data_IF_003870462376
#
_entry.id   IF_003870462376
#
_cell.length_a   1.000
_cell.length_b   1.000
_cell.length_c   1.000
_cell.angle_alpha   90.00
_cell.angle_beta   90.00
_cell.angle_gamma   90.00
#
_symmetry.space_group_name_H-M   'P 1'
#
loop_
_entity.id
_entity.type
_entity.pdbx_description
1 polymer ?
#
# COMPACT_ATOMS: atom_id res chain seq x y z
N UNK A 1 -12.14 -15.45 -9.62
CA UNK A 1 -13.30 -14.33 -9.04
C UNK A 1 -14.19 -14.04 -10.16
N UNK A 2 -15.32 -14.00 -9.71
CA UNK A 2 -16.14 -12.94 -11.03
C UNK A 2 -16.00 -11.95 -10.75
N UNK A 3 -15.81 -11.17 -11.67
CA UNK A 3 -15.41 -9.59 -11.66
C UNK A 3 -14.10 -9.78 -11.72
N UNK A 4 -13.08 -10.04 -11.18
CA UNK A 4 -11.66 -10.11 -11.21
C UNK A 4 -11.31 -10.48 -12.67
N UNK A 5 -10.20 -9.97 -13.34
CA UNK A 5 -9.00 -10.47 -14.12
C UNK A 5 -8.85 -11.98 -13.71
N UNK A 6 -8.80 -13.29 -14.90
CA UNK A 6 -8.85 -14.61 -14.63
C UNK A 6 -7.06 -14.94 -14.58
N UNK A 7 -5.94 -13.69 -14.20
CA UNK A 7 -5.01 -14.11 -13.79
C UNK A 7 -5.31 -14.03 -12.09
N UNK A 8 -5.87 -13.56 -11.74
CA UNK A 8 -5.87 -13.65 -10.04
C UNK A 8 -6.66 -15.23 -9.69
N UNK A 9 -5.99 -15.84 -8.56
CA UNK A 9 -6.76 -16.96 -8.55
C UNK A 9 -7.77 -17.24 -7.04
N UNK A 10 -7.48 -15.99 -6.36
CA UNK A 10 -8.39 -15.48 -5.59
C UNK A 10 -8.22 -14.27 -5.02
N UNK A 11 -8.58 -14.03 -3.39
CA UNK A 11 -8.56 -12.60 -3.34
C UNK A 11 -7.18 -12.51 -2.86
N UNK A 12 -6.47 -13.36 -1.63
CA UNK A 12 -5.06 -13.35 -1.42
C UNK A 12 -4.74 -13.20 -2.36
N UNK A 13 -4.32 -13.62 -3.64
CA UNK A 13 -3.63 -13.43 -5.21
C UNK A 13 -3.63 -12.38 -5.45
N UNK A 14 -4.88 -11.57 -5.34
CA UNK A 14 -4.93 -10.36 -6.08
C UNK A 14 -4.36 -9.63 -4.98
N UNK A 15 -4.81 -9.15 -4.41
CA UNK A 15 -3.96 -8.77 -3.43
C UNK A 15 -3.07 -8.29 -3.15
N UNK A 16 -2.27 -9.34 -3.16
CA UNK A 16 -0.30 -9.95 -3.08
C UNK A 16 0.41 -9.39 -4.57
N UNK A 17 -0.36 -9.65 -5.59
CA UNK A 17 0.08 -9.18 -6.81
C UNK A 17 -0.01 -7.90 -6.68
N UNK A 18 -0.94 -7.33 -7.12
CA UNK A 18 -1.07 -5.74 -7.20
C UNK A 18 -0.26 -4.62 -6.12
N UNK A 19 0.01 -5.52 -5.27
CA UNK A 19 0.86 -4.81 -3.77
C UNK A 19 2.42 -4.96 -4.55
N UNK A 20 2.85 -6.00 -5.02
CA UNK A 20 4.16 -6.28 -5.83
C UNK A 20 4.31 -5.53 -6.86
N UNK A 21 3.44 -5.41 -7.74
CA UNK A 21 3.45 -4.68 -8.85
C UNK A 21 3.70 -3.57 -8.69
N UNK A 22 3.17 -3.03 -7.92
CA UNK A 22 2.84 -1.64 -7.86
C UNK A 22 4.10 -1.01 -6.74
N UNK A 23 4.62 -1.64 -5.76
CA UNK A 23 5.85 -1.35 -5.30
C UNK A 23 7.35 -2.38 -5.21
N UNK A 24 7.15 -3.57 -5.85
CA UNK A 24 8.42 -4.13 -6.00
C UNK A 24 8.36 -4.16 -7.47
N UNK A 25 7.99 -3.94 -8.25
CA UNK A 25 7.87 -3.75 -9.60
C UNK A 25 8.29 -2.58 -10.46
N UNK A 26 7.70 -1.46 -9.29
CA UNK A 26 7.64 -0.07 -9.33
C UNK A 26 6.73 0.12 -10.69
N UNK A 27 5.70 -0.04 -10.50
CA UNK A 27 4.61 0.31 -11.71
C UNK A 27 3.50 0.90 -11.09
N UNK A 28 3.72 1.88 -10.77
CA UNK A 28 3.27 2.99 -10.04
C UNK A 28 1.52 3.67 -11.02
N UNK A 29 1.94 3.11 -11.95
CA UNK A 29 0.96 4.02 -12.69
C UNK A 29 -0.19 2.80 -12.95
N UNK A 30 -0.11 1.63 -12.45
CA UNK A 30 -1.04 0.62 -12.85
C UNK A 30 -1.84 0.77 -11.40
N UNK A 31 -1.87 1.76 -10.83
CA UNK A 31 -2.86 1.79 -9.04
C UNK A 31 -4.05 2.47 -10.05
N UNK A 32 -4.10 3.26 -11.15
CA UNK A 32 -4.94 3.92 -11.91
C UNK A 32 -6.06 2.60 -12.96
N UNK A 33 -5.52 1.29 -12.72
CA UNK A 33 -6.24 0.47 -13.45
C UNK A 33 -6.82 -0.17 -12.03
N UNK A 34 -6.33 -0.07 -10.94
CA UNK A 34 -7.01 -1.22 -9.44
C UNK A 34 -7.67 -0.57 -8.63
N UNK A 35 -7.45 0.64 -8.26
CA UNK A 35 -7.88 2.04 -7.87
C UNK A 35 -9.22 2.71 -8.08
N UNK A 36 -10.45 2.60 -7.71
CA UNK A 36 -11.58 2.63 -8.24
C UNK A 36 -11.50 4.39 -8.28
N UNK A 37 -12.46 4.59 -9.04
CA UNK A 37 -12.67 6.34 -9.38
C UNK A 37 -13.03 7.24 -8.19
N UNK A 38 -12.31 8.31 -7.60
CA UNK A 38 -13.07 8.77 -6.10
C UNK A 38 -12.80 7.75 -5.07
N UNK A 39 -11.85 6.59 -4.68
CA UNK A 39 -11.47 6.03 -3.50
C UNK A 39 -11.11 6.77 -2.55
N UNK A 40 -11.64 6.64 -1.56
CA UNK A 40 -11.57 7.54 -0.24
C UNK A 40 -10.01 6.25 0.31
N UNK A 41 -8.90 6.98 0.42
CA UNK A 41 -7.90 6.28 1.15
C UNK A 41 -7.20 6.85 2.94
N UNK A 42 -7.54 6.73 3.79
CA UNK A 42 -7.33 6.60 4.84
C UNK A 42 -5.62 6.31 5.48
N UNK A 43 -5.16 7.15 5.67
CA UNK A 43 -3.74 6.98 6.30
C UNK A 43 -3.12 7.94 7.50
N UNK A 44 -2.26 7.38 7.69
CA UNK A 44 -1.94 8.79 9.11
C UNK A 44 -1.28 10.19 8.40
N UNK A 45 -1.56 10.09 7.50
CA UNK A 45 -1.25 11.68 6.80
C UNK A 45 -2.39 12.26 6.35
N UNK A 46 -3.70 11.47 6.90
CA UNK A 46 -4.69 12.17 6.62
C UNK A 46 -5.58 10.65 5.44
N UNK A 47 -6.62 12.29 4.96
CA UNK A 47 -7.12 11.56 4.06
C UNK A 47 -7.41 11.55 2.10
N UNK A 48 -7.25 10.92 1.29
CA UNK A 48 -6.75 11.47 -0.11
C UNK A 48 -7.97 11.04 -0.47
N UNK A 49 -8.53 11.19 -1.75
CA UNK A 49 -9.45 10.80 -2.95
C UNK A 49 -9.00 10.28 -3.96
N UNK A 50 -9.40 9.16 -4.83
CA UNK A 50 -8.90 9.07 -5.82
C UNK A 50 -7.49 8.76 -6.72
N UNK A 51 -7.32 7.92 -7.48
CA UNK A 51 -6.04 7.24 -7.85
C UNK A 51 -5.24 7.96 -8.30
N UNK A 52 -5.69 9.52 -8.74
CA UNK A 52 -4.21 10.66 -9.41
C UNK A 52 -3.76 11.13 -7.80
N UNK A 53 -4.47 10.99 -6.56
CA UNK A 53 -3.92 10.99 -5.45
C UNK A 53 -3.25 10.30 -4.41
N UNK A 54 -3.13 8.34 -4.97
CA UNK A 54 -2.64 8.02 -4.21
C UNK A 54 -1.39 7.70 -5.07
N UNK A 55 -1.21 7.62 -6.54
CA UNK A 55 -0.25 7.91 -7.08
C UNK A 55 0.42 8.99 -7.05
N UNK A 56 0.49 9.84 -7.04
CA UNK A 56 1.36 11.02 -6.21
C UNK A 56 1.87 10.55 -4.82
N UNK A 57 1.00 10.34 -4.07
CA UNK A 57 1.50 9.87 -2.64
C UNK A 57 2.33 8.74 -2.46
N UNK A 58 2.34 8.00 -3.48
CA UNK A 58 3.22 6.51 -4.09
C UNK A 58 4.42 6.85 -4.64
N UNK A 59 4.21 7.99 -5.16
CA UNK A 59 6.09 8.15 -5.78
C UNK A 59 6.70 8.92 -4.95
N UNK A 60 5.69 9.49 -3.94
CA UNK A 60 6.56 10.83 -2.98
C UNK A 60 7.21 9.85 -2.06
N UNK A 61 6.56 9.00 -1.75
CA UNK A 61 7.23 7.89 -0.27
C UNK A 61 8.18 7.11 -1.72
N UNK A 62 8.45 6.76 -2.76
CA UNK A 62 9.72 6.07 -3.25
C UNK A 62 10.14 7.13 -3.68
N UNK A 63 10.31 8.18 -3.74
CA UNK A 63 11.12 9.43 -3.68
C UNK A 63 11.94 9.39 -2.25
N UNK A 64 11.22 9.67 -1.27
CA UNK A 64 12.01 9.57 0.01
C UNK A 64 13.02 8.00 0.45
N UNK A 65 12.24 6.85 -0.05
CA UNK A 65 12.46 5.23 0.37
C UNK A 65 12.61 4.71 -1.12
N UNK A 66 13.69 5.18 -2.08
CA UNK A 66 13.74 4.47 -3.26
C UNK A 66 14.36 2.99 -3.31
N UNK A 67 14.88 2.48 -1.92
CA UNK A 67 14.79 1.32 -1.88
C UNK A 67 13.44 0.53 -0.95
N UNK A 68 12.68 1.14 -0.95
CA UNK A 68 11.56 0.54 -0.28
C UNK A 68 10.94 -1.07 -1.08
N UNK A 69 11.16 -1.84 0.22
CA UNK A 69 10.67 -3.15 -0.49
C UNK A 69 9.39 -3.48 0.69
N UNK A 70 8.17 -4.35 -0.01
CA UNK A 70 6.98 -5.10 1.04
C UNK A 70 7.25 -6.29 0.77
N UNK A 71 7.52 -7.12 1.87
CA UNK A 71 6.68 -8.47 2.27
C UNK A 71 5.13 -8.43 2.56
N UNK A 72 4.48 -9.54 2.21
CA UNK A 72 3.43 -9.31 2.24
C UNK A 72 3.37 -11.27 3.26
N UNK A 73 2.80 -10.45 4.37
CA UNK A 73 2.99 -11.72 5.61
C UNK A 73 1.87 -12.21 5.65
N UNK A 74 0.88 -11.51 5.35
CA UNK A 74 -0.42 -12.51 5.41
C UNK A 74 -1.55 -11.45 4.98
N UNK A 75 -2.92 -12.30 4.37
CA UNK A 75 -3.73 -11.86 4.31
C UNK A 75 -5.11 -12.49 4.50
N UNK A 76 -5.88 -11.34 5.46
CA UNK A 76 -7.59 -12.53 5.98
C UNK A 76 -8.59 -11.67 4.82
N UNK A 77 -9.56 -12.24 5.32
CA UNK A 77 -10.58 -11.51 3.82
C UNK A 77 -11.61 -12.56 4.26
N UNK A 78 -12.80 -11.63 3.96
CA UNK A 78 -13.96 -11.91 4.19
C UNK A 78 -15.16 -11.33 2.95
N UNK A 79 -16.24 -11.99 2.53
CA UNK A 79 -16.98 -11.55 1.40
C UNK A 79 -17.22 -12.46 0.35
N UNK A 80 -17.59 -11.86 -0.66
CA UNK A 80 -17.82 -12.70 -2.01
C UNK A 80 -18.31 -11.70 -3.32
N UNK A 81 -18.48 -12.41 -4.11
CA UNK A 81 -18.38 -11.43 -5.47
C UNK A 81 -19.51 -10.74 -5.67
N UNK A 82 -20.60 -11.22 -5.00
CA UNK A 82 -21.60 -9.86 -5.40
C UNK A 82 -21.62 -8.71 -4.23
N UNK A 83 -21.68 -9.46 -3.09
CA UNK A 83 -21.56 -7.94 -2.38
C UNK A 83 -20.14 -7.00 -1.89
N UNK A 84 -19.22 -7.56 -2.67
CA UNK A 84 -17.72 -7.80 -2.34
C UNK A 84 -16.66 -8.29 -1.30
N UNK A 85 -15.32 -7.96 -1.31
CA UNK A 85 -14.27 -8.78 -0.43
C UNK A 85 -14.12 -7.31 0.76
N UNK A 86 -13.80 -7.79 1.62
CA UNK A 86 -12.92 -7.20 2.49
C UNK A 86 -12.05 -7.62 3.31
N UNK A 87 -10.60 -7.15 2.45
CA UNK A 87 -9.11 -8.07 3.39
C UNK A 87 -8.84 -7.16 4.20
N UNK A 88 -7.92 -7.84 5.00
CA UNK A 88 -6.96 -7.51 5.59
C UNK A 88 -5.44 -7.72 5.59
N UNK A 89 -4.71 -6.88 5.30
CA UNK A 89 -3.34 -7.24 4.45
C UNK A 89 -1.65 -6.85 5.86
N UNK A 90 -1.16 -7.50 6.15
CA UNK A 90 0.00 -7.66 7.44
C UNK A 90 1.11 -7.38 6.32
N UNK A 91 1.87 -6.19 6.14
CA UNK A 91 2.60 -6.27 5.76
C UNK A 91 4.45 -5.63 6.98
N UNK A 92 5.19 -5.94 6.27
CA UNK A 92 6.78 -5.86 6.69
C UNK A 92 7.39 -5.01 5.32
N UNK A 93 7.84 -3.86 6.04
CA UNK A 93 8.38 -2.82 5.03
C UNK A 93 9.98 -2.81 5.78
N UNK A 94 11.15 -2.65 4.36
CA UNK A 94 11.75 -2.43 5.04
C UNK A 94 12.57 -1.16 4.23
N UNK A 95 13.47 -0.04 4.34
CA UNK A 95 13.75 0.87 3.44
C UNK A 95 14.61 1.72 4.35
N UNK A 96 15.36 2.26 3.16
CA UNK A 96 16.34 3.30 3.78
C UNK A 96 15.86 5.18 3.28
N UNK A 97 16.22 5.59 4.52
CA UNK A 97 16.09 7.19 4.51
C UNK A 97 17.07 7.94 3.08
N UNK A 98 16.66 7.49 2.23
CA UNK A 98 17.96 8.11 1.16
C UNK A 98 17.59 9.42 0.86
N UNK A 99 16.71 10.05 0.42
CA UNK A 99 15.84 11.38 0.17
C UNK A 99 14.93 11.74 1.16
N UNK A 100 15.45 13.91 1.21
CA UNK A 100 14.29 14.32 2.14
C UNK A 100 12.89 14.05 2.36
N UNK A 101 11.89 14.18 3.14
CA UNK A 101 10.23 13.89 2.68
C UNK A 101 9.94 14.51 3.53
N UNK A 102 8.51 13.59 3.68
CA UNK A 102 7.78 13.81 5.07
C UNK A 102 8.69 13.95 6.50
N UNK A 103 9.41 13.06 6.48
CA UNK A 103 10.18 12.72 7.71
C UNK A 103 11.34 13.42 8.17
N UNK A 104 11.69 14.58 7.01
CA UNK A 104 12.50 15.33 7.28
C UNK A 104 13.59 15.31 6.19
N UNK A 105 14.87 15.90 6.19
CA UNK A 105 16.34 15.51 6.21
C UNK A 105 16.65 14.25 5.75
N UNK A 106 17.58 13.46 4.77
CA UNK A 106 17.82 12.57 4.67
C UNK A 106 18.86 11.98 5.55
N UNK A 107 18.12 10.90 6.43
CA UNK A 107 19.74 9.98 7.75
C UNK A 107 20.31 8.85 6.92
N UNK A 108 19.79 8.63 5.88
CA UNK A 108 20.63 7.74 5.80
C UNK A 108 20.70 6.04 6.92
N UNK A 109 19.63 6.21 6.97
CA UNK A 109 19.67 5.35 8.34
C UNK A 109 18.13 4.30 7.62
N UNK A 110 18.46 2.80 8.19
CA UNK A 110 17.83 1.78 7.88
C UNK A 110 15.98 1.74 8.90
N UNK A 111 15.44 1.44 8.07
CA UNK A 111 14.24 1.07 8.96
C UNK A 111 13.32 0.00 8.43
N UNK A 112 13.02 -0.24 9.68
CA UNK A 112 11.73 -1.44 9.33
C UNK A 112 10.35 -1.47 10.05
N UNK A 113 9.66 -1.67 9.49
CA UNK A 113 8.41 -1.29 10.29
C UNK A 113 7.27 -2.28 9.77
N UNK A 114 6.22 -1.94 10.14
CA UNK A 114 4.45 -3.22 9.71
C UNK A 114 3.67 -2.23 9.71
N UNK A 115 3.09 -2.45 8.43
CA UNK A 115 1.95 -1.69 8.19
C UNK A 115 0.70 -2.48 7.96
N UNK A 116 -0.58 -2.55 8.40
CA UNK A 116 -2.17 -2.92 7.89
C UNK A 116 -2.71 -1.97 6.86
N UNK A 117 -3.20 -2.97 6.02
CA UNK A 117 -3.65 -2.31 4.62
C UNK A 117 -5.40 -3.02 4.89
N UNK A 118 -6.23 -2.16 5.31
CA UNK A 118 -7.34 -3.05 4.99
C UNK A 118 -8.29 -2.49 3.35
N UNK A 119 -8.47 -3.30 2.40
CA UNK A 119 -9.28 -3.07 1.31
C UNK A 119 -10.61 -3.66 1.21
N UNK A 120 -11.38 -2.63 0.79
CA UNK A 120 -12.38 -3.17 0.04
C UNK A 120 -12.36 -3.59 -1.39
N UNK A 121 -12.76 -4.40 -1.64
CA UNK A 121 -12.51 -4.91 -3.04
C UNK A 121 -13.72 -5.30 -4.04
N UNK A 122 -13.73 -4.78 -5.41
CA UNK A 122 -14.83 -5.40 -6.05
C UNK A 122 -15.06 -5.08 -7.34
N UNK A 123 -14.94 -6.19 -8.50
CA UNK A 123 -15.09 -6.02 -9.76
C UNK A 123 -13.60 -5.46 -10.25
N UNK A 124 -12.55 -6.29 -9.89
CA UNK A 124 -11.18 -6.12 -10.10
C UNK A 124 -10.62 -4.35 -9.46
N UNK A 125 -11.24 -3.82 -8.69
CA UNK A 125 -10.59 -2.43 -8.03
C UNK A 125 -10.98 -2.79 -6.42
N UNK A 126 -9.99 -2.23 -5.93
CA UNK A 126 -9.87 -1.64 -4.42
C UNK A 126 -10.87 0.16 -4.43
N UNK A 127 -11.85 -0.26 -3.78
CA UNK A 127 -13.05 0.93 -3.43
C UNK A 127 -12.71 1.57 -2.40
N UNK A 128 -12.09 1.21 -1.22
CA UNK A 128 -11.86 2.09 0.18
C UNK A 128 -10.55 1.31 0.87
N UNK A 129 -9.51 2.20 1.14
CA UNK A 129 -8.77 2.07 1.55
C UNK A 129 -8.67 2.66 3.24
N UNK A 130 -7.76 1.36 3.98
CA UNK A 130 -7.18 2.21 5.20
C UNK A 130 -6.02 1.38 5.29
N UNK A 131 -4.46 2.57 5.93
CA UNK A 131 -3.58 1.93 5.97
C UNK A 131 -3.25 2.63 7.61
N UNK A 132 -3.07 1.38 8.41
CA UNK A 132 -2.31 2.04 9.82
C UNK A 132 -0.60 1.72 9.61
N UNK A 133 -0.14 2.31 9.79
CA UNK A 133 1.34 2.24 9.94
C UNK A 133 1.95 2.75 10.89
N UNK A 134 3.01 1.64 11.36
CA UNK A 134 3.80 2.10 12.68
C UNK A 134 4.75 3.57 12.53
N UNK A 135 4.10 4.60 12.46
CA UNK A 135 4.49 5.72 12.93
C UNK A 135 5.67 6.08 13.45
N UNK A 136 5.45 5.34 15.12
CA UNK A 136 6.37 5.05 16.16
C UNK A 136 7.56 4.99 15.56
N UNK A 137 7.50 3.70 15.52
CA UNK A 137 8.95 3.11 14.56
C UNK A 137 9.60 3.91 13.76
N UNK A 138 8.54 4.23 13.11
CA UNK A 138 9.55 4.61 11.34
C UNK A 138 10.02 6.67 12.53
N UNK A 139 9.77 6.65 13.07
CA UNK A 139 10.02 8.36 13.76
C UNK A 139 11.17 8.14 15.12
N UNK A 140 11.24 6.91 15.65
CA UNK A 140 11.68 6.43 16.48
C UNK A 140 13.41 6.16 15.57
N UNK A 141 13.16 5.05 14.89
CA UNK A 141 14.38 4.81 13.96
C UNK A 141 15.30 5.65 13.17
N UNK A 142 14.69 6.71 12.81
CA UNK A 142 14.98 7.83 12.40
C UNK A 142 15.97 8.56 13.02
N UNK A 143 15.48 8.69 14.71
CA UNK A 143 16.14 10.19 14.96
C UNK A 143 17.06 9.22 16.20
N UNK A 144 16.77 7.96 17.02
CA UNK A 144 17.45 7.00 18.20
C UNK A 144 18.00 6.26 17.79
N UNK A 145 18.14 5.97 16.88
CA UNK A 145 18.44 4.40 16.31
C UNK A 145 19.97 4.74 15.25
#
# INVERSE_FOLDING_TARGET
MQGFDQKFRDLPDYILKITYQIWEDKDVESIREYYAKGIPVRSPAGVVYGPDAVVKATYATLEEFPDRQLLGEDVIWIGNEHDGYLSSHRILTRATHLNDGVYGKATGKNLIYRVIADCACKDNQVYDEWLVRDQGAIVRQLNFC
#
